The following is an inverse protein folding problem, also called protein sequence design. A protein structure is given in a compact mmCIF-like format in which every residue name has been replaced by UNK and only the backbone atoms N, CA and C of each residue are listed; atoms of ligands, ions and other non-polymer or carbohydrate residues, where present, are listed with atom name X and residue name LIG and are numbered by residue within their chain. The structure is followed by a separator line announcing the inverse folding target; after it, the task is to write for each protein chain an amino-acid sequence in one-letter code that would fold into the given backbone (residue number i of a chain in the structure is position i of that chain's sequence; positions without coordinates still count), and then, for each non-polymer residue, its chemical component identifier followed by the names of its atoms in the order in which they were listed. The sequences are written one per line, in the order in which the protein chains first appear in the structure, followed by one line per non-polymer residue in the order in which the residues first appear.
data_IF_334665186426
#
_entry.id   IF_334665186426
#
_cell.length_a   1.000
_cell.length_b   1.000
_cell.length_c   1.000
_cell.angle_alpha   90.00
_cell.angle_beta   90.00
_cell.angle_gamma   90.00
#
_symmetry.space_group_name_H-M   'P 1'
#
loop_
_entity.id
_entity.type
_entity.pdbx_description
1 polymer ?
#
# COMPACT_ATOMS: atom_id res chain seq x y z
N UNK A 1 -14.02 0.89 8.33
CA UNK A 1 -14.10 2.92 7.82
C UNK A 1 -12.91 3.13 7.15
N UNK A 2 -12.75 3.46 6.07
CA UNK A 2 -11.83 3.41 4.89
C UNK A 2 -10.79 5.12 5.49
N UNK A 3 -11.61 5.73 6.39
CA UNK A 3 -10.60 7.14 6.97
C UNK A 3 -9.83 6.66 7.76
N UNK A 4 -9.59 5.54 8.45
CA UNK A 4 -8.41 4.50 9.43
C UNK A 4 -7.47 5.44 8.78
N UNK A 5 -7.01 4.63 7.45
CA UNK A 5 -5.90 4.56 7.06
C UNK A 5 -4.91 6.39 6.89
N UNK A 6 -6.14 7.27 7.04
CA UNK A 6 -5.38 8.61 7.94
C UNK A 6 -4.70 8.37 8.98
N UNK A 7 -4.86 7.78 9.51
CA UNK A 7 -4.40 7.53 11.34
C UNK A 7 -2.81 7.12 11.40
N UNK A 8 -2.50 5.94 10.43
CA UNK A 8 -2.27 5.05 10.01
C UNK A 8 -1.08 5.30 9.68
N UNK A 9 0.48 5.05 10.53
CA UNK A 9 2.12 5.32 9.76
C UNK A 9 2.05 4.58 8.75
N UNK A 10 2.58 5.05 7.52
CA UNK A 10 2.87 4.34 6.32
C UNK A 10 4.50 3.77 6.37
N UNK A 11 4.90 3.28 5.74
CA UNK A 11 6.54 2.76 5.79
C UNK A 11 6.13 2.27 4.40
N UNK A 12 7.79 2.44 3.62
CA UNK A 12 7.50 2.05 1.81
C UNK A 12 9.26 1.47 2.16
N UNK A 13 9.41 0.61 1.59
CA UNK A 13 10.14 -0.04 1.52
C UNK A 13 10.89 0.01 0.27
N UNK A 14 12.52 -0.39 -0.27
CA UNK A 14 13.23 0.51 -0.77
C UNK A 14 12.82 -0.21 -2.25
N UNK A 15 12.40 -1.77 -2.41
CA UNK A 15 11.54 -2.31 -3.70
C UNK A 15 10.14 -1.25 -4.53
N UNK A 16 9.72 -0.46 -3.57
CA UNK A 16 8.62 0.59 -3.80
C UNK A 16 9.19 1.37 -4.92
N UNK A 17 10.54 1.75 -4.89
CA UNK A 17 11.05 3.20 -5.48
C UNK A 17 11.23 2.32 -7.44
N UNK A 18 10.87 1.36 -7.23
CA UNK A 18 11.00 0.53 -8.67
C UNK A 18 10.54 1.52 -9.89
N UNK A 19 9.17 1.98 -9.76
CA UNK A 19 8.54 2.07 -11.03
C UNK A 19 8.54 4.25 -10.46
N UNK A 20 9.41 4.54 -9.82
CA UNK A 20 9.15 5.82 -9.39
C UNK A 20 8.23 6.72 -8.94
N UNK A 21 7.26 6.06 -8.60
CA UNK A 21 5.75 6.53 -7.86
C UNK A 21 6.40 7.21 -6.58
N UNK A 22 5.75 8.41 -6.63
CA UNK A 22 6.10 8.92 -5.48
C UNK A 22 4.95 8.62 -4.37
N UNK A 23 5.33 8.35 -2.81
CA UNK A 23 4.69 8.33 -1.78
C UNK A 23 3.29 8.68 -1.91
N UNK A 24 3.66 9.90 -1.83
CA UNK A 24 2.06 10.88 -1.96
C UNK A 24 1.05 10.19 -2.79
N UNK A 25 1.89 9.69 -4.26
CA UNK A 25 0.20 9.12 -4.77
C UNK A 25 0.29 7.45 -4.30
N UNK A 26 0.80 7.07 -3.99
CA UNK A 26 0.32 5.87 -3.16
C UNK A 26 -0.70 5.65 -1.93
N UNK A 27 -0.07 6.95 -1.35
CA UNK A 27 -1.01 7.11 -0.04
C UNK A 27 -2.24 7.87 -0.54
N UNK A 28 -2.46 8.45 -1.28
CA UNK A 28 -3.94 8.73 -2.05
C UNK A 28 -4.20 7.69 -2.35
N UNK A 29 -3.84 6.42 -3.72
CA UNK A 29 -4.83 5.48 -3.52
C UNK A 29 -4.78 4.82 -2.14
N UNK A 30 -4.35 4.64 -1.37
CA UNK A 30 -4.70 4.20 -0.31
C UNK A 30 -6.02 4.52 0.44
N UNK A 31 -5.73 5.97 0.29
CA UNK A 31 -6.88 6.38 0.75
C UNK A 31 -7.93 6.41 0.61
N UNK A 32 -8.11 6.56 -0.93
CA UNK A 32 -9.66 6.58 -1.38
C UNK A 32 -9.76 5.28 -1.86
N UNK A 33 -9.51 4.32 -1.55
CA UNK A 33 -10.00 2.93 -1.66
C UNK A 33 -10.23 1.68 -0.88
N UNK A 34 -10.90 0.54 -1.41
CA UNK A 34 -10.85 -0.27 0.03
C UNK A 34 -9.91 -1.32 -0.45
N UNK A 35 -9.03 -1.70 1.00
CA UNK A 35 -8.45 -2.74 0.68
C UNK A 35 -9.16 -4.41 0.45
N UNK A 36 -8.15 -4.70 -0.05
CA UNK A 36 -8.96 -6.49 -0.48
C UNK A 36 -7.34 -7.48 0.49
N UNK A 37 -7.64 -8.39 1.46
CA UNK A 37 -6.95 -9.10 1.61
C UNK A 37 -6.82 -10.24 0.72
N UNK A 38 -5.34 -10.32 0.70
CA UNK A 38 -4.46 -11.02 -0.44
C UNK A 38 -3.75 -12.07 0.61
N UNK A 39 -3.06 -13.11 -0.24
CA UNK A 39 -1.95 -14.04 0.58
C UNK A 39 -0.85 -13.36 -0.51
N UNK A 40 0.59 -13.15 0.01
CA UNK A 40 1.57 -12.76 -0.64
C UNK A 40 2.04 -14.02 -1.72
N UNK A 41 2.64 -14.33 -1.91
CA UNK A 41 3.44 -15.39 -2.80
C UNK A 41 4.54 -16.07 -1.49
N UNK A 42 4.95 -15.55 -0.50
CA UNK A 42 5.44 -15.99 0.73
C UNK A 42 4.83 -16.13 1.78
N UNK A 43 3.19 -16.60 1.02
CA UNK A 43 2.60 -17.06 2.26
C UNK A 43 2.22 -16.44 3.37
N UNK A 44 1.94 -14.84 3.16
CA UNK A 44 1.66 -13.56 4.72
C UNK A 44 0.43 -13.18 3.93
N UNK A 45 -0.04 -12.63 4.79
CA UNK A 45 -1.45 -12.31 4.61
C UNK A 45 -0.97 -10.94 4.24
N UNK A 46 -1.88 -9.89 3.71
CA UNK A 46 -1.38 -8.59 3.45
C UNK A 46 -2.83 -8.17 2.59
N UNK A 47 -3.05 -6.52 2.26
CA UNK A 47 -3.91 -5.86 2.27
C UNK A 47 -3.11 -5.39 0.54
N UNK A 48 -4.34 -5.83 -0.29
CA UNK A 48 -4.03 -5.26 -1.45
C UNK A 48 -5.20 -3.83 -1.61
N UNK A 49 -4.71 -2.84 -2.62
CA UNK A 49 -5.13 -1.75 -2.75
C UNK A 49 -5.11 -1.43 -4.33
N UNK A 50 -6.10 -1.22 -5.04
CA UNK A 50 -6.24 -0.69 -6.46
C UNK A 50 -6.91 0.47 -6.58
N UNK A 51 -6.20 1.32 -7.64
CA UNK A 51 -7.30 2.45 -8.05
C UNK A 51 -6.30 3.48 -8.22
N UNK A 52 -6.70 4.71 -8.60
CA UNK A 52 -6.51 5.49 -9.36
C UNK A 52 -5.40 6.70 -8.34
N UNK A 53 -4.07 7.19 -9.27
CA UNK A 53 -3.76 8.29 -8.24
C UNK A 53 -4.49 9.66 -8.17
N UNK A 54 -3.62 10.67 -7.70
CA UNK A 54 -4.25 11.84 -7.98
C UNK A 54 -4.28 12.49 -9.39
N UNK A 55 -3.36 11.70 -10.67
CA UNK A 55 -3.14 11.85 -11.46
C UNK A 55 -4.47 10.71 -12.24
N UNK A 56 -5.25 9.89 -11.80
CA UNK A 56 -6.08 9.60 -12.81
C UNK A 56 -5.10 7.69 -12.94
N UNK A 57 -4.01 8.18 -12.84
CA UNK A 57 -3.05 6.51 -13.18
C UNK A 57 -3.34 5.46 -12.08
N UNK A 58 -4.29 4.22 -12.50
CA UNK A 58 -4.37 3.20 -11.70
C UNK A 58 -3.12 2.52 -10.75
N UNK A 59 -3.01 2.33 -9.85
CA UNK A 59 -1.53 1.79 -9.30
C UNK A 59 -2.56 0.60 -8.39
N UNK A 60 -1.33 -0.57 -8.14
CA UNK A 60 -1.50 -1.43 -7.36
C UNK A 60 -0.35 -1.68 -6.46
N UNK A 61 -0.79 -1.38 -4.76
CA UNK A 61 -0.10 -1.23 -3.82
C UNK A 61 -0.53 -2.96 -3.14
N UNK A 62 0.83 -3.27 -2.39
CA UNK A 62 0.38 -4.35 -1.57
C UNK A 62 1.18 -3.72 -0.38
N UNK A 63 0.13 -3.81 0.71
CA UNK A 63 1.03 -3.10 2.30
C UNK A 63 0.76 -4.47 3.08
N UNK A 64 1.90 -4.37 4.27
CA UNK A 64 1.34 -5.45 5.21
C UNK A 64 1.16 -5.09 6.89
N UNK A 65 0.83 -5.34 7.57
CA UNK A 65 0.47 -4.91 8.72
C UNK A 65 1.57 -5.69 9.54
N UNK A 66 2.13 -4.31 10.08
CA UNK A 66 3.50 -4.57 10.79
C UNK A 66 3.11 -3.73 12.41
N UNK A 67 3.34 -5.01 13.52
CA UNK A 67 3.10 -4.74 14.57
C UNK A 67 4.53 -4.80 15.71
N UNK A 68 5.27 -4.21 15.60
CA UNK A 68 6.56 -3.63 16.78
C UNK A 68 6.48 -3.91 17.82
N UNK A 69 7.39 -4.54 18.56
CA UNK A 69 7.68 -4.95 19.87
C UNK A 69 7.39 -4.76 20.63
N UNK A 70 8.25 -3.10 20.33
CA UNK A 70 8.25 -1.47 21.12
C UNK A 70 7.85 -0.58 21.23
N UNK A 71 6.35 -0.94 20.38
CA UNK A 71 5.57 0.65 20.02
C UNK A 71 4.20 -0.35 20.36
N UNK A 72 3.51 1.31 20.69
CA UNK A 72 2.20 0.82 20.95
C UNK A 72 1.03 0.82 19.91
N UNK A 73 1.20 0.87 18.39
CA UNK A 73 0.18 0.93 17.32
C UNK A 73 1.10 0.09 16.39
N UNK A 74 0.41 -0.49 15.75
CA UNK A 74 0.78 -0.73 14.11
C UNK A 74 1.14 0.01 13.45
N UNK A 75 1.88 -0.58 11.83
CA UNK A 75 1.84 0.35 11.16
C UNK A 75 1.45 0.10 9.83
N UNK A 76 1.53 0.02 8.80
CA UNK A 76 1.23 -0.42 6.97
C UNK A 76 2.90 0.26 6.74
N UNK A 77 3.24 -1.51 6.03
CA UNK A 77 4.56 -1.28 5.02
C UNK A 77 4.14 -1.43 4.26
N UNK A 78 4.23 -1.33 2.85
CA UNK A 78 4.32 -0.35 1.66
C UNK A 78 5.47 -1.39 1.03
N UNK A 79 5.61 -2.77 0.30
CA UNK A 79 6.10 -3.47 -0.13
C UNK A 79 6.20 -3.69 -1.90
N UNK A 80 4.99 -2.85 -2.15
CA UNK A 80 4.68 -3.40 -3.64
C UNK A 80 3.90 -2.23 -4.07
N UNK A 81 4.61 -1.26 -5.30
CA UNK A 81 3.41 -0.13 -5.82
C UNK A 81 4.31 -0.10 -7.28
N UNK A 82 3.14 -0.32 -8.34
CA UNK A 82 3.07 -0.32 -9.51
C UNK A 82 1.86 -0.12 -9.96
N UNK A 83 2.29 0.35 -11.67
CA UNK A 83 0.74 0.80 -12.66
C UNK A 83 0.19 -0.45 -12.90
N UNK A 84 -1.05 -0.31 -12.74
CA UNK A 84 -1.68 -1.83 -13.22
C UNK A 84 -1.18 -2.65 -14.27
N UNK A 85 -1.15 -1.03 -15.44
CA UNK A 85 -0.87 -1.46 -17.25
C UNK A 85 -0.01 -1.85 -16.97
N UNK A 86 1.09 -2.68 -16.03
CA UNK A 86 2.62 -2.75 -16.51
C UNK A 86 2.34 -4.83 -16.17
N UNK A 87 0.66 -5.27 -15.69
CA UNK A 87 0.61 -6.22 -15.34
C UNK A 87 0.76 -7.38 -16.29
N UNK A 88 0.57 -6.38 -17.70
CA UNK A 88 -0.62 -7.18 -18.79
C UNK A 88 0.83 -7.77 -19.67
#
# INVERSE_FOLDING_TARGET
MSDDIGRWEIGFTQSTRRHRIGRASARHVMASTEPTPVTTSSLVDAWLYVGPDERGRELEIIALEVQPADAAQPYLLVIHVMPTQLRG
#
